data_IF_083279043500
#
_entry.id   IF_083279043500
#
_cell.length_a   1.000
_cell.length_b   1.000
_cell.length_c   1.000
_cell.angle_alpha   90.00
_cell.angle_beta   90.00
_cell.angle_gamma   90.00
#
_symmetry.space_group_name_H-M   'P 1'
#
loop_
_entity.id
_entity.type
_entity.pdbx_description
1 polymer ?
#
# COMPACT_ATOMS: atom_id res chain seq x y z
N UNK A 1 -25.94 8.25 -12.12
CA UNK A 1 -24.91 6.99 -12.07
C UNK A 1 -23.58 7.75 -11.08
N UNK A 2 -22.92 8.43 -11.33
CA UNK A 2 -21.88 8.66 -11.02
C UNK A 2 -22.30 9.90 -10.06
N UNK A 3 -21.80 9.67 -8.73
CA UNK A 3 -21.53 10.11 -7.57
C UNK A 3 -23.23 9.50 -6.82
N UNK A 4 -24.15 8.81 -6.96
CA UNK A 4 -24.97 7.84 -6.17
C UNK A 4 -24.27 6.80 -6.03
N UNK A 5 -25.64 6.32 -4.68
CA UNK A 5 -25.24 4.99 -3.81
C UNK A 5 -26.17 4.39 -4.27
N UNK A 6 -26.26 2.83 -4.77
CA UNK A 6 -26.67 1.61 -4.95
C UNK A 6 -26.32 0.89 -4.30
N UNK A 7 -27.46 -0.02 -3.71
CA UNK A 7 -27.63 -1.43 -3.58
C UNK A 7 -27.09 -2.04 -4.81
N UNK A 8 -25.59 -2.94 -3.96
CA UNK A 8 -25.61 -3.56 -5.35
C UNK A 8 -24.96 -5.07 -4.96
N UNK A 9 -24.77 -6.16 -5.58
CA UNK A 9 -24.79 -7.62 -5.50
C UNK A 9 -23.43 -7.73 -6.49
N UNK A 10 -22.53 -8.07 -5.01
CA UNK A 10 -21.13 -8.56 -5.17
C UNK A 10 -20.56 -9.73 -6.05
N UNK A 11 -19.38 -9.83 -6.52
CA UNK A 11 -19.19 -11.18 -7.04
C UNK A 11 -19.02 -12.48 -6.15
N UNK A 12 -19.17 -12.01 -4.67
CA UNK A 12 -19.68 -13.31 -4.14
C UNK A 12 -20.94 -13.30 -3.54
N UNK A 13 -21.63 -12.63 -4.37
CA UNK A 13 -23.40 -12.65 -3.71
C UNK A 13 -23.49 -11.98 -2.71
N UNK A 14 -23.00 -11.19 -2.07
CA UNK A 14 -23.20 -10.54 -0.58
C UNK A 14 -23.91 -9.50 -1.31
N UNK A 15 -25.10 -8.66 -0.96
CA UNK A 15 -25.32 -7.37 -1.28
C UNK A 15 -24.82 -6.30 -0.21
N UNK A 16 -24.42 -5.42 -1.04
CA UNK A 16 -23.60 -3.77 -0.03
C UNK A 16 -24.07 -2.63 -0.62
N UNK A 17 -24.42 -1.89 0.06
CA UNK A 17 -24.44 -0.43 -0.28
C UNK A 17 -23.12 -0.08 -0.60
N UNK A 18 -22.97 0.96 -1.89
CA UNK A 18 -21.88 1.36 -2.44
C UNK A 18 -22.07 2.69 -3.31
N UNK A 19 -20.89 3.53 -3.30
CA UNK A 19 -20.79 4.86 -4.51
C UNK A 19 -20.13 4.27 -5.65
N UNK A 20 -20.85 4.73 -6.74
CA UNK A 20 -20.82 4.33 -8.59
C UNK A 20 -19.38 5.85 -8.09
N UNK A 21 -17.99 5.51 -8.75
CA UNK A 21 -16.99 6.57 -8.79
C UNK A 21 -16.82 6.77 -10.23
N UNK A 22 -16.75 5.29 -11.12
CA UNK A 22 -17.07 5.49 -12.48
C UNK A 22 -17.99 4.45 -13.14
N UNK A 23 -18.09 4.79 -14.73
CA UNK A 23 -18.90 4.18 -15.68
C UNK A 23 -18.20 4.14 -16.90
N UNK A 24 -17.91 2.82 -17.61
CA UNK A 24 -17.32 2.58 -18.79
C UNK A 24 -18.04 1.38 -19.29
N UNK A 25 -18.63 1.87 -20.52
CA UNK A 25 -19.55 1.23 -21.08
C UNK A 25 -20.63 0.48 -20.50
N UNK A 26 -20.30 -0.72 -20.01
CA UNK A 26 -21.10 -1.94 -19.47
C UNK A 26 -20.79 -1.96 -18.36
N UNK A 27 -19.24 -1.85 -17.69
CA UNK A 27 -18.79 -1.71 -16.45
C UNK A 27 -19.21 -0.88 -15.93
N UNK A 28 -19.42 -0.75 -14.66
CA UNK A 28 -19.29 0.07 -13.33
C UNK A 28 -18.51 0.07 -12.07
N UNK A 29 -17.93 0.89 -12.04
CA UNK A 29 -17.07 0.87 -10.48
C UNK A 29 -17.32 1.13 -9.55
N UNK A 30 -17.41 0.41 -8.22
CA UNK A 30 -18.50 0.53 -7.27
C UNK A 30 -17.75 0.83 -6.11
N UNK A 31 -17.58 2.03 -5.06
CA UNK A 31 -16.84 1.68 -3.76
C UNK A 31 -17.44 1.45 -2.59
N UNK A 32 -17.49 0.37 -2.17
CA UNK A 32 -18.23 0.13 -0.91
C UNK A 32 -18.35 1.01 -0.13
N UNK A 33 -19.63 1.12 0.81
CA UNK A 33 -19.88 1.96 2.31
C UNK A 33 -20.16 1.06 3.15
N UNK A 34 -19.62 1.57 4.51
CA UNK A 34 -19.57 1.06 5.44
C UNK A 34 -20.18 2.31 6.28
N UNK A 35 -20.81 1.86 7.60
CA UNK A 35 -21.11 2.94 8.76
C UNK A 35 -19.60 3.40 9.21
N UNK A 36 -19.36 4.72 9.94
CA UNK A 36 -18.49 5.41 10.36
C UNK A 36 -18.31 5.06 11.79
N UNK A 37 -17.19 5.02 12.50
CA UNK A 37 -16.75 4.68 13.70
C UNK A 37 -17.05 6.49 14.19
N UNK A 38 -16.96 6.83 16.04
CA UNK A 38 -17.07 8.02 16.14
C UNK A 38 -15.55 8.43 16.04
N UNK A 39 -14.14 7.61 16.14
CA UNK A 39 -13.09 8.43 15.81
C UNK A 39 -13.00 9.18 14.50
N UNK A 40 -13.27 8.36 13.75
CA UNK A 40 -13.45 8.43 12.39
C UNK A 40 -14.25 9.58 11.75
N UNK A 41 -15.39 10.05 12.32
CA UNK A 41 -16.65 11.39 12.38
C UNK A 41 -15.73 12.05 12.74
N UNK A 42 -14.83 12.42 14.04
CA UNK A 42 -13.79 13.22 14.56
C UNK A 42 -12.75 14.15 13.81
N UNK A 43 -11.89 12.63 13.17
CA UNK A 43 -11.37 12.47 12.40
C UNK A 43 -11.43 12.38 11.40
N UNK A 44 -12.03 12.92 10.18
CA UNK A 44 -12.15 12.35 8.56
C UNK A 44 -11.08 11.84 7.66
N UNK A 45 -9.60 12.26 8.71
CA UNK A 45 -8.41 12.31 7.79
C UNK A 45 -7.55 10.96 8.73
N UNK A 46 -8.06 10.44 9.57
CA UNK A 46 -7.87 9.10 10.14
C UNK A 46 -8.20 7.82 9.69
N UNK A 47 -7.17 7.33 8.42
CA UNK A 47 -6.27 5.92 8.55
C UNK A 47 -6.26 5.26 9.17
N UNK A 48 -5.56 4.06 8.65
CA UNK A 48 -5.48 2.42 9.00
C UNK A 48 -4.49 2.57 10.05
N UNK A 49 -4.95 2.93 11.14
CA UNK A 49 -4.11 2.72 12.20
C UNK A 49 -4.45 1.70 12.99
N UNK A 50 -4.26 0.29 12.50
CA UNK A 50 -4.78 -0.86 13.27
C UNK A 50 -4.36 -1.98 13.20
N UNK A 51 -3.03 -1.99 13.26
CA UNK A 51 -1.75 -2.87 13.40
C UNK A 51 -0.96 -3.18 14.52
N UNK A 52 -0.80 -2.13 15.60
CA UNK A 52 0.42 -2.26 16.64
C UNK A 52 -0.27 -2.29 18.27
N UNK A 53 -1.74 -2.09 18.45
CA UNK A 53 -1.72 -2.16 19.72
C UNK A 53 -1.94 -3.36 20.50
N UNK A 54 -1.69 -4.57 19.63
CA UNK A 54 -2.28 -6.07 19.87
C UNK A 54 -0.44 -6.59 20.23
N UNK A 55 0.90 -6.08 19.77
CA UNK A 55 1.78 -6.53 20.13
C UNK A 55 2.20 -5.77 21.98
N UNK A 56 1.65 -5.51 22.47
CA UNK A 56 1.96 -4.97 23.53
C UNK A 56 1.78 -5.62 25.31
N UNK A 57 1.59 -7.28 24.19
CA UNK A 57 1.16 -8.40 25.15
C UNK A 57 1.91 -9.24 25.54
N UNK A 58 3.32 -8.98 24.88
CA UNK A 58 4.58 -10.00 25.06
C UNK A 58 5.50 -8.97 25.12
N UNK A 59 5.85 -7.94 26.44
CA UNK A 59 7.07 -7.44 27.03
C UNK A 59 7.84 -8.85 28.14
N UNK A 60 8.49 -9.74 27.67
CA UNK A 60 9.51 -9.97 28.67
C UNK A 60 10.82 -10.04 28.02
N UNK A 61 12.00 -9.33 28.42
CA UNK A 61 13.02 -9.87 27.81
C UNK A 61 13.50 -9.10 26.72
N UNK A 62 13.76 -7.81 26.45
CA UNK A 62 15.44 -7.29 26.26
C UNK A 62 15.35 -5.84 26.17
N UNK A 63 15.92 -5.44 27.33
CA UNK A 63 16.62 -3.96 27.47
C UNK A 63 17.42 -3.58 26.61
N UNK A 64 17.44 -3.71 25.26
CA UNK A 64 18.55 -3.43 24.12
C UNK A 64 18.41 -2.60 23.41
N UNK A 65 17.26 -2.30 23.37
CA UNK A 65 15.94 -1.76 21.81
C UNK A 65 15.68 -0.59 21.89
N UNK A 66 16.09 0.24 23.22
CA UNK A 66 15.53 1.46 23.13
C UNK A 66 16.53 2.55 22.27
N UNK A 67 17.72 2.12 21.88
CA UNK A 67 18.34 3.12 20.54
C UNK A 67 17.73 3.15 19.50
N UNK A 68 17.04 2.34 19.05
CA UNK A 68 17.14 1.81 17.57
C UNK A 68 15.75 2.32 17.23
N UNK A 69 14.75 2.22 18.33
CA UNK A 69 13.07 2.88 18.09
C UNK A 69 12.74 4.21 17.89
N UNK A 70 13.61 5.24 17.92
CA UNK A 70 13.60 6.38 18.01
C UNK A 70 13.88 7.25 16.28
N UNK A 71 14.89 6.07 15.51
CA UNK A 71 15.35 7.12 14.38
C UNK A 71 14.50 6.36 12.99
N UNK A 72 12.92 5.61 13.92
CA UNK A 72 12.17 4.71 12.67
C UNK A 72 11.09 5.56 12.79
N UNK A 73 10.53 6.90 12.88
CA UNK A 73 9.77 7.79 12.88
C UNK A 73 9.95 8.20 11.55
N UNK A 74 10.23 7.81 10.24
CA UNK A 74 9.81 8.26 9.16
C UNK A 74 8.20 8.09 9.45
N UNK A 75 7.45 9.59 9.08
CA UNK A 75 5.84 9.30 9.14
C UNK A 75 5.73 9.01 7.94
N UNK A 76 5.35 7.64 8.04
CA UNK A 76 4.67 6.97 6.50
C UNK A 76 3.51 7.94 6.48
N UNK A 77 3.38 9.01 5.28
CA UNK A 77 2.24 9.38 4.44
C UNK A 77 1.14 8.54 4.95
N UNK A 78 0.28 8.53 6.08
CA UNK A 78 -0.62 7.63 6.04
C UNK A 78 -1.83 7.77 5.19
N UNK A 79 -2.05 7.14 4.09
CA UNK A 79 -2.62 6.98 2.91
C UNK A 79 -4.25 7.08 3.43
N UNK A 80 -5.07 7.83 2.95
CA UNK A 80 -6.42 7.85 3.56
C UNK A 80 -7.33 6.99 2.49
N UNK A 81 -6.97 5.79 2.88
CA UNK A 81 -8.27 4.65 2.11
C UNK A 81 -9.69 4.78 1.92
N UNK A 82 -9.87 5.94 2.29
CA UNK A 82 -11.45 5.79 3.14
C UNK A 82 -11.93 7.37 2.94
N UNK A 83 -12.77 8.01 2.59
CA UNK A 83 -13.59 9.41 2.59
C UNK A 83 -14.76 8.94 3.81
N UNK A 84 -15.19 9.91 4.54
CA UNK A 84 -15.98 9.94 4.85
C UNK A 84 -16.93 11.20 4.60
N UNK A 85 -18.42 10.07 4.05
CA UNK A 85 -19.61 11.03 3.80
C UNK A 85 -20.78 11.36 4.27
N UNK A 86 -20.35 11.78 5.91
CA UNK A 86 -21.94 12.30 6.68
C UNK A 86 -22.80 11.23 6.32
N UNK A 87 -24.11 11.71 6.63
CA UNK A 87 -24.84 11.22 6.55
C UNK A 87 -26.27 10.97 5.32
N UNK A 88 -25.84 10.49 4.09
CA UNK A 88 -26.54 10.82 3.14
C UNK A 88 -27.90 10.36 2.89
N UNK A 89 -28.78 10.62 2.61
CA UNK A 89 -30.21 10.03 2.15
C UNK A 89 -30.39 8.83 1.96
N UNK A 90 -31.15 8.22 2.51
CA UNK A 90 -31.35 6.41 2.76
C UNK A 90 -30.29 5.73 3.21
N UNK A 91 -29.06 6.28 4.27
CA UNK A 91 -28.72 5.35 4.56
C UNK A 91 -28.58 5.82 6.29
N UNK A 92 -28.89 4.77 6.89
CA UNK A 92 -29.33 4.96 8.81
C UNK A 92 -28.33 5.24 9.22
N UNK A 93 -26.56 5.01 9.04
CA UNK A 93 -26.00 5.88 9.55
C UNK A 93 -25.03 6.77 9.22
N UNK A 94 -23.98 7.66 9.70
CA UNK A 94 -23.23 8.38 9.04
C UNK A 94 -22.13 7.20 8.36
N UNK A 95 -21.02 7.57 7.42
CA UNK A 95 -21.26 6.66 6.55
C UNK A 95 -19.42 6.87 5.73
N UNK A 96 -19.15 5.62 5.50
CA UNK A 96 -17.76 6.13 4.67
C UNK A 96 -17.74 5.06 3.92
N UNK A 97 -16.86 6.15 2.42
CA UNK A 97 -16.73 5.21 1.54
C UNK A 97 -15.62 4.37 1.46
N UNK A 98 -15.23 2.89 1.13
CA UNK A 98 -13.90 2.88 1.27
C UNK A 98 -13.21 2.31 -0.03
N UNK A 99 -12.51 3.60 -0.91
CA UNK A 99 -12.26 3.97 -1.67
C UNK A 99 -11.13 2.58 -2.28
N UNK A 100 -10.50 1.54 -1.51
CA UNK A 100 -9.75 0.77 -1.67
C UNK A 100 -10.57 -0.58 -2.47
N UNK A 101 -12.06 -0.63 -2.01
CA UNK A 101 -12.61 -1.69 -1.90
C UNK A 101 -13.46 -1.14 -3.11
N UNK A 102 -12.99 -1.62 -4.34
CA UNK A 102 -13.72 -1.24 -5.51
C UNK A 102 -14.50 -2.70 -6.28
N UNK A 103 -15.92 -2.48 -6.88
CA UNK A 103 -16.45 -3.67 -7.04
C UNK A 103 -16.68 -3.26 -8.54
N UNK A 104 -16.12 -3.91 -9.83
CA UNK A 104 -16.54 -3.69 -10.96
C UNK A 104 -17.83 -4.45 -11.22
N UNK A 105 -18.92 -4.20 -11.40
CA UNK A 105 -20.05 -5.14 -11.62
C UNK A 105 -21.00 -4.29 -12.96
N UNK A 106 -21.64 -5.44 -13.71
CA UNK A 106 -22.78 -4.89 -14.95
C UNK A 106 -23.84 -4.20 -14.54
N UNK A 107 -24.55 -3.69 -15.18
CA UNK A 107 -25.77 -3.18 -14.69
C UNK A 107 -26.99 -4.08 -14.28
N UNK A 108 -26.58 -5.41 -14.48
CA UNK A 108 -27.83 -6.08 -13.62
C UNK A 108 -27.60 -7.14 -12.68
N UNK A 109 -26.34 -5.96 -12.16
CA UNK A 109 -25.76 -6.44 -10.11
C UNK A 109 -26.96 -5.80 -9.68
N UNK A 110 -26.88 -4.49 -10.17
CA UNK A 110 -27.52 -3.11 -9.58
C UNK A 110 -28.97 -3.29 -8.57
N UNK A 111 -29.00 -3.40 -7.65
CA UNK A 111 -30.21 -4.01 -7.09
C UNK A 111 -31.69 -2.80 -7.06
N UNK A 112 -31.28 -1.32 -6.13
CA UNK A 112 -31.45 -0.70 -5.83
C UNK A 112 -30.81 0.61 -5.70
N UNK A 113 -31.30 1.93 -6.25
CA UNK A 113 -31.24 3.05 -5.99
C UNK A 113 -31.20 3.54 -4.24
N UNK A 114 -30.16 4.41 -3.51
CA UNK A 114 -30.48 4.72 -2.55
C UNK A 114 -30.54 6.50 -2.26
N UNK A 115 -29.18 6.96 -3.01
CA UNK A 115 -28.88 8.34 -2.44
C UNK A 115 -28.27 8.89 -3.81
N UNK A 116 -28.02 10.35 -3.76
CA UNK A 116 -27.52 10.82 -4.08
C UNK A 116 -26.29 11.58 -3.51
N UNK A 117 -25.00 11.85 -3.30
CA UNK A 117 -24.37 11.91 -2.65
C UNK A 117 -23.67 13.89 -3.03
N UNK A 118 -23.38 14.73 -2.12
CA UNK A 118 -23.08 16.10 -3.08
C UNK A 118 -21.53 16.18 -3.63
N UNK A 119 -21.82 17.45 -4.17
CA UNK A 119 -20.69 16.91 -5.23
C UNK A 119 -19.50 16.95 -4.91
N UNK A 120 -19.21 17.91 -3.62
CA UNK A 120 -17.58 18.32 -3.00
C UNK A 120 -17.14 16.88 -2.50
N UNK A 121 -18.07 16.21 -1.88
CA UNK A 121 -17.70 14.67 -1.38
C UNK A 121 -17.27 13.64 -1.98
N UNK A 122 -18.16 13.82 -3.71
CA UNK A 122 -18.12 12.89 -4.57
C UNK A 122 -16.54 13.09 -5.36
N UNK A 123 -16.17 14.45 -5.19
CA UNK A 123 -14.99 15.07 -6.20
C UNK A 123 -13.46 14.73 -5.42
N UNK A 124 -13.51 14.31 -3.69
CA UNK A 124 -12.81 13.96 -2.67
C UNK A 124 -13.09 12.45 -2.69
N UNK A 125 -13.78 11.42 -3.07
CA UNK A 125 -13.69 10.57 -3.66
C UNK A 125 -12.97 10.49 -4.75
N UNK A 126 -12.90 11.14 -5.81
CA UNK A 126 -12.57 10.57 -7.23
C UNK A 126 -11.25 10.78 -7.23
N UNK A 127 -10.57 11.90 -6.79
CA UNK A 127 -9.41 12.30 -6.22
C UNK A 127 -8.54 11.21 -5.58
N UNK A 128 -8.76 11.12 -4.58
CA UNK A 128 -8.07 9.96 -4.05
C UNK A 128 -8.33 8.34 -4.78
N UNK A 129 -9.68 8.15 -5.34
CA UNK A 129 -9.64 7.31 -6.49
C UNK A 129 -8.50 7.12 -7.47
N UNK A 130 -8.14 8.50 -8.24
CA UNK A 130 -7.10 8.54 -9.49
C UNK A 130 -6.19 8.17 -8.35
N UNK A 131 -5.56 8.71 -7.37
CA UNK A 131 -4.21 8.33 -6.35
C UNK A 131 -3.81 7.60 -6.20
N UNK A 132 -5.10 6.36 -5.90
CA UNK A 132 -4.77 4.80 -5.94
C UNK A 132 -4.83 4.33 -7.11
N UNK A 133 -5.36 4.80 -7.87
CA UNK A 133 -4.83 4.05 -9.62
C UNK A 133 -3.42 4.41 -9.74
N UNK A 134 -3.46 5.51 -9.66
CA UNK A 134 -1.57 5.69 -10.10
C UNK A 134 -0.62 5.38 -9.31
N UNK A 135 -1.09 5.37 -8.40
CA UNK A 135 0.19 4.17 -7.44
C UNK A 135 0.22 2.96 -7.47
N UNK A 136 -0.95 2.15 -7.83
CA UNK A 136 -1.43 0.84 -8.60
C UNK A 136 -0.52 0.72 -9.66
N UNK A 137 -0.76 1.81 -10.81
CA UNK A 137 0.42 1.46 -11.82
C UNK A 137 1.65 1.64 -11.54
N UNK A 138 2.09 2.50 -10.71
CA UNK A 138 3.52 2.71 -10.59
C UNK A 138 4.04 1.44 -9.71
N UNK A 139 3.45 0.40 -9.29
CA UNK A 139 3.60 -0.70 -8.39
C UNK A 139 3.91 -1.84 -9.60
N UNK A 140 2.95 -1.95 -10.24
CA UNK A 140 2.83 -2.95 -11.73
C UNK A 140 4.15 -2.54 -12.38
N UNK A 141 4.50 -1.45 -12.86
CA UNK A 141 5.51 -0.60 -13.76
C UNK A 141 6.97 -1.12 -12.68
N UNK A 142 7.21 -1.11 -11.65
CA UNK A 142 8.28 -1.46 -10.55
C UNK A 142 8.43 -2.50 -10.77
N UNK A 143 7.18 -3.51 -10.73
CA UNK A 143 7.70 -5.23 -11.18
C UNK A 143 7.73 -5.60 -12.13
N UNK A 144 7.28 -5.09 -13.18
CA UNK A 144 8.45 -5.03 -14.43
C UNK A 144 9.67 -4.82 -14.27
N UNK A 145 10.12 -3.85 -14.45
CA UNK A 145 11.40 -3.11 -14.06
C UNK A 145 12.10 -3.90 -12.81
N UNK A 146 12.18 -4.55 -12.41
CA UNK A 146 12.43 -5.79 -11.40
C UNK A 146 12.36 -6.98 -12.01
N UNK A 147 11.37 -7.38 -12.63
CA UNK A 147 11.45 -8.80 -13.69
C UNK A 147 13.03 -8.56 -14.51
N UNK A 148 12.83 -7.45 -15.52
CA UNK A 148 13.84 -6.76 -16.19
C UNK A 148 14.95 -6.63 -15.90
N UNK A 149 15.95 -5.89 -14.34
CA UNK A 149 17.01 -6.33 -14.13
C UNK A 149 17.29 -7.84 -13.88
N UNK A 150 16.26 -8.63 -13.06
CA UNK A 150 16.67 -9.78 -12.63
C UNK A 150 17.09 -10.41 -14.28
N UNK A 151 16.41 -10.66 -15.03
CA UNK A 151 17.12 -11.06 -16.38
C UNK A 151 18.13 -10.61 -17.12
N UNK A 152 18.10 -9.20 -17.08
CA UNK A 152 19.24 -8.70 -17.32
C UNK A 152 21.13 -9.07 -16.60
N UNK A 153 20.60 -9.49 -15.41
CA UNK A 153 21.84 -10.10 -14.35
C UNK A 153 22.11 -11.52 -14.55
N UNK A 154 20.69 -12.19 -14.75
CA UNK A 154 21.11 -13.77 -15.60
C UNK A 154 21.79 -13.79 -16.98
N UNK A 155 21.71 -12.68 -17.42
CA UNK A 155 22.36 -12.53 -18.97
C UNK A 155 23.54 -11.47 -18.88
N UNK A 156 24.55 -11.17 -17.89
CA UNK A 156 25.43 -10.38 -17.52
C UNK A 156 25.30 -8.84 -18.49
N UNK A 157 23.78 -8.51 -18.90
CA UNK A 157 24.18 -7.47 -19.83
C UNK A 157 23.72 -6.01 -18.62
N UNK A 158 24.11 -4.81 -19.35
CA UNK A 158 23.72 -4.01 -18.79
C UNK A 158 22.60 -3.11 -18.04
N UNK A 159 22.29 -3.39 -17.07
CA UNK A 159 20.69 -2.69 -16.32
C UNK A 159 20.79 -1.57 -15.93
N UNK A 160 21.92 -0.79 -16.02
CA UNK A 160 22.24 0.67 -14.82
C UNK A 160 20.76 1.47 -14.91
N UNK A 161 20.26 1.80 -16.12
CA UNK A 161 19.21 2.27 -16.70
C UNK A 161 18.16 1.99 -15.81
N UNK A 162 17.60 0.55 -16.13
CA UNK A 162 16.46 -0.15 -15.14
C UNK A 162 16.57 0.15 -13.58
N UNK A 163 17.38 0.29 -13.09
CA UNK A 163 17.88 1.11 -11.52
C UNK A 163 17.60 2.21 -11.47
N UNK A 164 17.75 3.26 -12.27
CA UNK A 164 17.53 4.56 -12.16
C UNK A 164 16.33 4.90 -12.22
N UNK A 165 15.45 4.08 -13.49
CA UNK A 165 14.08 4.17 -13.27
C UNK A 165 13.39 3.71 -12.21
N UNK A 166 13.77 2.27 -11.55
CA UNK A 166 13.32 1.60 -10.37
C UNK A 166 13.12 2.58 -9.40
N UNK A 167 14.13 3.86 -9.16
CA UNK A 167 14.72 4.53 -7.89
C UNK A 167 13.76 5.87 -8.50
N UNK A 168 13.55 6.02 -9.30
CA UNK A 168 12.36 6.99 -9.80
C UNK A 168 11.43 7.16 -9.27
N UNK A 169 10.84 6.01 -9.39
CA UNK A 169 9.11 5.57 -9.36
C UNK A 169 9.30 4.76 -8.06
N UNK A 170 10.51 4.84 -7.08
CA UNK A 170 10.24 4.54 -5.72
C UNK A 170 10.31 6.24 -5.15
N UNK A 171 10.64 7.30 -5.50
CA UNK A 171 10.68 8.46 -4.88
C UNK A 171 9.34 8.74 -4.93
N UNK A 172 9.12 8.98 -6.50
CA UNK A 172 7.32 9.04 -6.47
C UNK A 172 6.13 8.62 -5.97
N UNK A 173 6.07 7.43 -5.57
CA UNK A 173 5.61 6.21 -4.11
C UNK A 173 5.44 6.88 -3.05
N UNK A 174 6.72 7.33 -2.51
CA UNK A 174 7.28 8.09 -1.22
C UNK A 174 8.17 7.22 -0.40
N UNK A 175 8.52 5.96 -1.47
CA UNK A 175 9.70 5.54 -0.61
C UNK A 175 11.06 6.10 -0.37
N UNK A 176 11.09 6.67 0.93
CA UNK A 176 12.49 7.83 1.11
C UNK A 176 13.44 6.88 0.97
N UNK A 177 13.38 5.46 1.51
CA UNK A 177 14.72 4.67 1.21
C UNK A 177 15.62 4.69 -0.15
N UNK A 178 16.41 4.87 -0.35
CA UNK A 178 17.17 4.70 -1.80
C UNK A 178 18.35 3.96 -0.62
N UNK A 179 18.64 2.35 -0.76
CA UNK A 179 19.27 1.68 -0.58
C UNK A 179 21.02 1.79 -0.98
N UNK A 180 21.00 2.83 -2.50
CA UNK A 180 22.05 3.05 -3.05
C UNK A 180 22.89 3.93 -2.31
N UNK A 181 22.36 4.57 -1.58
CA UNK A 181 22.99 5.65 -0.22
C UNK A 181 23.90 4.93 0.73
N UNK A 182 23.26 3.81 1.10
CA UNK A 182 23.84 2.54 1.92
C UNK A 182 24.46 1.71 1.02
N UNK A 183 25.68 2.73 0.87
CA UNK A 183 26.65 1.24 1.04
C UNK A 183 27.25 1.68 2.27
N UNK A 184 26.43 0.87 3.10
CA UNK A 184 26.97 0.19 4.49
C UNK A 184 28.21 -0.28 3.58
N UNK A 185 29.46 -0.04 4.02
CA UNK A 185 30.94 -0.47 3.36
C UNK A 185 30.78 -1.75 3.82
N UNK A 186 30.45 -3.13 2.58
CA UNK A 186 29.93 -3.92 3.25
C UNK A 186 31.87 -4.58 3.28
N UNK A 187 31.58 -5.03 4.94
CA UNK A 187 32.92 -5.56 5.24
C UNK A 187 33.48 -6.60 4.81
N UNK A 188 33.15 -6.96 3.23
CA UNK A 188 33.60 -7.74 2.69
C UNK A 188 34.81 -7.85 1.88
N UNK A 189 35.84 -7.17 2.27
CA UNK A 189 36.94 -7.83 2.32
C UNK A 189 37.47 -9.00 2.48
N UNK A 190 36.05 -9.85 2.99
CA UNK A 190 36.60 -11.30 3.41
C UNK A 190 36.56 -12.28 2.27
N UNK A 191 37.16 -11.97 1.23
CA UNK A 191 37.74 -13.15 0.43
C UNK A 191 38.96 -12.98 -0.28
N UNK A 192 40.24 -13.41 -0.11
CA UNK A 192 41.70 -13.38 -0.27
C UNK A 192 42.31 -12.47 0.05
N UNK A 193 42.53 -12.05 1.60
CA UNK A 193 43.53 -12.00 2.56
C UNK A 193 43.86 -13.24 3.10
N UNK A 194 44.83 -14.00 2.21
CA UNK A 194 45.70 -15.07 2.34
C UNK A 194 46.54 -14.37 3.55
N UNK A 195 46.70 -15.38 4.58
CA UNK A 195 47.58 -14.75 6.19
C UNK A 195 48.91 -14.76 5.51
N UNK A 196 49.57 -13.63 5.18
CA UNK A 196 50.46 -13.13 4.69
C UNK A 196 51.83 -13.29 5.81
N UNK A 197 51.50 -13.12 7.49
CA UNK A 197 51.95 -13.23 8.24
C UNK A 197 51.45 -13.78 9.72
N UNK A 198 52.12 -15.52 9.37
CA UNK A 198 51.95 -16.10 11.03
C UNK A 198 51.71 -17.65 10.56
N UNK A 199 52.19 -18.53 11.71
CA UNK A 199 52.22 -19.62 11.33
C UNK A 199 50.58 -20.65 11.31
N UNK A 200 50.49 -20.93 9.94
CA UNK A 200 49.16 -21.65 9.82
C UNK A 200 48.90 -22.97 10.14
N UNK A 201 48.16 -23.04 11.10
CA UNK A 201 47.70 -24.79 12.16
C UNK A 201 47.33 -25.17 10.88
N UNK A 202 48.29 -26.34 10.89
CA UNK A 202 47.87 -27.41 9.82
C UNK A 202 47.48 -28.84 11.23
N UNK A 203 45.78 -29.21 10.95
CA UNK A 203 45.52 -30.29 11.67
C UNK A 203 45.62 -31.70 11.09
N UNK A 204 46.87 -32.23 11.35
CA UNK A 204 46.96 -33.85 11.14
C UNK A 204 45.43 -34.52 11.15
N UNK A 205 44.98 -34.99 9.82
CA UNK A 205 43.87 -36.01 10.23
C UNK A 205 44.46 -37.19 10.87
N UNK A 206 43.09 -37.20 12.02
CA UNK A 206 42.96 -38.61 12.50
C UNK A 206 42.75 -40.10 11.93
N UNK A 207 43.71 -41.16 12.57
CA UNK A 207 43.74 -42.00 11.51
C UNK A 207 42.27 -43.09 11.73
#
# INVERSE_FOLDING_TARGET
MNGEIYLIRTTAEKIVPAICLKQEKSIYSFSQIRSSSKEEEINPLFQNDIKESSIQSIKAKTKRKMIKAEEGKNAKKIRVDSVYIGHPAGLKSPSIVMIKKIHHIKKEAIIKYLAKIEVEDFRKCNEVYSEINRISDLHEKLHKIKKKILLAQFNNEKYGELEKQRDQILKEIGYTKNPLFKKEKKPFLNFREVPDKGRIKVYKGGR
#
